data_IF_792147365553
#
_entry.id   IF_792147365553
#
_cell.length_a   1.000
_cell.length_b   1.000
_cell.length_c   1.000
_cell.angle_alpha   90.00
_cell.angle_beta   90.00
_cell.angle_gamma   90.00
#
_symmetry.space_group_name_H-M   'P 1'
#
loop_
_entity.id
_entity.type
_entity.pdbx_description
1 polymer ?
#
# COMPACT_ATOMS: atom_id res chain seq x y z
N UNK A 1 21.54 -21.07 -19.43
CA UNK A 1 21.07 -21.97 -18.43
C UNK A 1 20.32 -21.20 -17.58
N UNK A 2 21.04 -19.99 -17.12
CA UNK A 2 20.54 -19.04 -16.02
C UNK A 2 19.31 -18.21 -16.92
N UNK A 3 19.45 -17.43 -17.88
CA UNK A 3 18.12 -17.15 -19.16
C UNK A 3 16.95 -18.03 -18.40
N UNK A 4 16.84 -19.13 -18.61
CA UNK A 4 15.44 -20.12 -18.39
C UNK A 4 15.44 -19.99 -16.77
N UNK A 5 16.28 -19.92 -15.93
CA UNK A 5 16.47 -20.21 -14.45
C UNK A 5 15.91 -18.29 -13.84
N UNK A 6 16.19 -17.10 -14.48
CA UNK A 6 15.69 -15.83 -14.14
C UNK A 6 13.79 -16.07 -14.75
N UNK A 7 14.04 -16.97 -15.86
CA UNK A 7 12.34 -16.22 -16.40
C UNK A 7 11.47 -17.85 -15.19
N UNK A 8 12.03 -18.96 -15.26
CA UNK A 8 11.36 -19.80 -14.30
C UNK A 8 11.46 -19.06 -12.97
N UNK A 9 12.22 -18.30 -12.29
CA UNK A 9 12.08 -17.32 -11.16
C UNK A 9 10.61 -16.46 -11.24
N UNK A 10 10.86 -15.53 -12.32
CA UNK A 10 9.76 -14.58 -12.59
C UNK A 10 8.84 -14.94 -12.77
N UNK A 11 8.62 -16.07 -13.21
CA UNK A 11 7.08 -17.23 -13.47
C UNK A 11 6.75 -17.21 -12.23
N UNK A 12 7.92 -17.99 -11.08
CA UNK A 12 7.73 -18.00 -10.00
C UNK A 12 6.80 -17.01 -9.13
N UNK A 13 7.34 -15.66 -9.16
CA UNK A 13 7.62 -14.65 -8.64
C UNK A 13 6.09 -13.83 -9.09
N UNK A 14 5.61 -13.61 -10.46
CA UNK A 14 4.22 -13.46 -10.67
C UNK A 14 3.36 -14.15 -10.20
N UNK A 15 3.42 -15.93 -10.32
CA UNK A 15 2.25 -16.62 -9.69
C UNK A 15 2.31 -16.67 -8.39
N UNK A 16 3.25 -15.66 -7.38
CA UNK A 16 2.81 -15.87 -5.80
C UNK A 16 2.73 -16.84 -5.21
N UNK A 17 3.49 -18.13 -5.53
CA UNK A 17 3.70 -19.42 -5.23
C UNK A 17 4.28 -19.44 -3.74
N UNK A 18 4.93 -18.49 -3.57
CA UNK A 18 5.96 -18.73 -2.36
C UNK A 18 5.50 -17.90 -0.85
N UNK A 19 3.97 -17.47 -1.48
CA UNK A 19 3.41 -16.94 0.02
C UNK A 19 2.51 -17.73 1.21
N UNK A 20 3.50 -18.40 2.01
CA UNK A 20 3.01 -18.61 2.66
C UNK A 20 2.17 -18.02 3.81
N UNK A 21 1.10 -17.90 4.21
CA UNK A 21 -0.08 -17.01 5.51
C UNK A 21 0.97 -17.16 6.60
N UNK A 22 1.61 -18.04 7.01
CA UNK A 22 2.20 -18.22 8.41
C UNK A 22 2.75 -17.07 9.21
N UNK A 23 3.46 -17.19 7.96
CA UNK A 23 4.18 -15.71 8.01
C UNK A 23 3.99 -13.83 8.17
N UNK A 24 3.16 -13.80 9.47
CA UNK A 24 2.83 -11.85 9.15
C UNK A 24 4.23 -11.41 8.58
N UNK A 25 4.56 -9.95 8.45
CA UNK A 25 5.81 -9.35 8.16
C UNK A 25 6.20 -9.52 9.45
N UNK A 26 8.03 -9.74 9.30
CA UNK A 26 8.63 -9.85 10.44
C UNK A 26 8.59 -8.86 11.43
N UNK A 27 7.98 -8.77 12.90
CA UNK A 27 7.46 -8.44 13.61
C UNK A 27 8.88 -6.96 14.40
N UNK A 28 9.75 -7.38 13.78
CA UNK A 28 10.73 -6.39 13.61
C UNK A 28 10.88 -4.83 13.21
N UNK A 29 9.72 -5.14 12.00
CA UNK A 29 9.69 -3.51 11.25
C UNK A 29 8.62 -2.63 11.59
N UNK A 30 9.08 -1.57 12.26
CA UNK A 30 7.90 -0.61 12.61
C UNK A 30 8.32 0.57 11.31
N UNK A 31 6.92 0.74 10.78
CA UNK A 31 6.93 2.01 9.85
C UNK A 31 6.90 3.42 10.90
N UNK A 32 7.66 4.02 10.06
CA UNK A 32 8.36 5.25 10.41
C UNK A 32 7.35 6.45 10.34
N UNK A 33 6.30 6.46 10.40
CA UNK A 33 5.24 7.65 10.53
C UNK A 33 5.66 8.77 11.10
N UNK A 34 4.88 9.96 10.22
CA UNK A 34 5.28 11.36 10.97
C UNK A 34 3.59 11.68 11.47
N UNK A 35 4.28 11.75 13.02
CA UNK A 35 3.23 12.06 13.82
C UNK A 35 3.30 14.00 13.79
N UNK A 36 2.44 14.60 13.89
CA UNK A 36 2.21 16.14 14.09
C UNK A 36 1.60 16.39 15.21
N UNK A 37 2.00 17.63 16.06
CA UNK A 37 1.73 18.21 16.89
C UNK A 37 -0.03 18.48 16.88
N UNK A 38 -0.98 18.13 17.51
CA UNK A 38 -2.37 18.80 17.61
C UNK A 38 -2.12 20.10 16.81
N UNK A 39 -2.52 20.57 15.79
CA UNK A 39 -2.74 22.17 15.18
C UNK A 39 -4.15 22.84 14.99
N UNK A 40 -4.34 23.58 15.05
CA UNK A 40 -5.86 24.41 14.48
C UNK A 40 -5.78 24.25 12.55
N UNK A 41 -4.72 23.96 12.29
CA UNK A 41 -4.56 23.91 10.93
C UNK A 41 -4.52 22.31 9.94
N UNK A 42 -5.72 21.81 8.96
CA UNK A 42 -5.49 20.69 8.65
C UNK A 42 -4.71 20.49 7.53
N UNK A 43 -4.58 19.22 7.30
CA UNK A 43 -4.14 19.17 5.67
C UNK A 43 -5.40 19.07 4.62
N UNK A 44 -5.20 19.38 3.39
CA UNK A 44 -6.07 18.89 2.46
C UNK A 44 -6.88 16.91 2.63
N UNK A 45 -7.86 17.21 2.23
CA UNK A 45 -8.56 15.66 2.12
C UNK A 45 -8.71 15.24 0.49
N UNK A 46 -8.40 16.24 -0.47
CA UNK A 46 -8.02 15.68 -2.21
C UNK A 46 -6.75 16.90 -2.01
N UNK A 47 -6.07 15.71 -3.13
CA UNK A 47 -5.27 16.07 -3.63
C UNK A 47 -4.47 17.80 -3.89
N UNK A 48 -4.03 18.52 -3.49
CA UNK A 48 -3.81 20.07 -3.83
C UNK A 48 -2.44 20.69 -3.07
N UNK A 49 -1.31 20.44 -4.55
CA UNK A 49 0.18 20.53 -4.21
C UNK A 49 0.37 22.02 -3.58
N UNK A 50 -0.79 23.05 -3.45
CA UNK A 50 -0.25 24.40 -3.10
C UNK A 50 -0.63 24.79 -1.52
N UNK A 51 -1.87 24.26 -0.98
CA UNK A 51 -2.25 23.68 0.21
C UNK A 51 -1.02 22.62 1.12
N UNK A 52 -0.93 21.70 0.24
CA UNK A 52 0.38 20.85 0.96
C UNK A 52 1.69 21.61 1.17
N UNK A 53 2.16 22.15 0.19
CA UNK A 53 3.24 23.16 0.39
C UNK A 53 3.31 24.48 1.56
N UNK A 54 1.91 24.70 1.19
CA UNK A 54 1.34 25.66 3.02
C UNK A 54 1.76 25.10 4.25
N UNK A 55 1.11 24.43 3.87
CA UNK A 55 0.95 23.09 5.46
C UNK A 55 2.33 23.03 6.04
N UNK A 56 3.44 21.93 5.05
CA UNK A 56 4.81 21.81 5.32
C UNK A 56 5.80 22.86 5.27
N UNK A 57 5.73 23.77 4.07
CA UNK A 57 6.49 24.86 4.98
C UNK A 57 6.59 25.96 6.02
N UNK A 58 5.83 25.81 7.11
CA UNK A 58 5.03 26.48 8.05
C UNK A 58 5.64 25.64 9.31
N UNK A 59 6.27 24.11 8.76
CA UNK A 59 6.93 23.12 9.68
C UNK A 59 8.11 22.65 9.11
N UNK A 60 9.13 23.55 9.14
CA UNK A 60 10.33 22.74 8.60
C UNK A 60 11.37 21.88 9.38
N UNK A 61 10.83 21.69 10.65
CA UNK A 61 11.54 20.51 11.47
C UNK A 61 11.08 19.40 11.20
N UNK A 62 9.94 19.65 11.30
CA UNK A 62 9.40 17.89 10.52
C UNK A 62 9.85 17.42 9.42
N UNK A 63 9.94 18.22 8.18
CA UNK A 63 10.38 18.00 6.89
C UNK A 63 11.99 17.83 7.14
N UNK A 64 12.53 18.71 7.81
CA UNK A 64 14.22 17.85 8.06
C UNK A 64 14.02 16.76 8.73
N UNK A 65 13.78 16.65 9.88
CA UNK A 65 13.68 15.42 10.28
C UNK A 65 13.19 14.22 9.38
N UNK A 66 12.47 14.28 8.58
CA UNK A 66 11.98 13.30 7.77
C UNK A 66 13.18 13.34 6.89
N UNK A 67 13.98 14.15 6.24
CA UNK A 67 14.34 13.88 4.88
C UNK A 67 15.74 13.35 5.84
N UNK A 68 15.78 13.59 6.96
CA UNK A 68 17.36 13.17 7.36
C UNK A 68 16.76 11.21 7.44
N UNK A 69 15.96 11.27 7.96
CA UNK A 69 15.22 9.66 8.14
C UNK A 69 15.54 8.88 6.61
N UNK A 70 14.96 9.73 5.65
CA UNK A 70 15.34 9.04 4.15
C UNK A 70 16.69 8.87 4.03
N UNK A 71 17.37 9.81 4.18
CA UNK A 71 18.75 9.44 3.47
C UNK A 71 19.48 8.87 4.59
N UNK A 72 19.49 9.15 6.06
CA UNK A 72 19.92 7.72 6.48
C UNK A 72 19.55 6.10 6.46
N UNK A 73 18.54 6.13 5.94
CA UNK A 73 18.11 4.46 5.53
C UNK A 73 18.84 4.54 3.84
N UNK A 74 18.31 5.65 3.00
CA UNK A 74 19.05 5.16 1.84
C UNK A 74 20.48 5.14 1.43
N UNK A 75 21.15 5.88 2.25
CA UNK A 75 22.73 6.13 2.66
C UNK A 75 23.09 5.03 2.46
N UNK A 76 22.72 4.02 4.11
CA UNK A 76 23.01 2.61 4.82
C UNK A 76 22.92 1.72 3.34
N UNK A 77 21.76 1.08 2.43
CA UNK A 77 21.61 0.66 1.22
C UNK A 77 22.82 0.68 0.54
N UNK A 78 22.97 2.46 -0.22
CA UNK A 78 23.42 2.42 -1.18
C UNK A 78 25.12 2.58 -0.96
N UNK A 79 25.44 2.59 0.27
CA UNK A 79 26.59 2.42 0.67
C UNK A 79 27.29 0.93 0.18
N UNK A 80 26.31 -0.03 1.00
CA UNK A 80 26.49 -1.67 0.95
C UNK A 80 26.49 -1.65 -0.64
N UNK A 81 25.55 -1.40 -1.22
CA UNK A 81 25.27 -2.08 -3.08
C UNK A 81 26.47 -1.22 -3.40
N UNK A 82 27.41 -0.15 -3.55
CA UNK A 82 28.50 0.35 -3.82
C UNK A 82 29.21 -0.36 -3.40
N UNK A 83 30.00 -1.23 -2.23
CA UNK A 83 30.68 -1.89 -1.73
C UNK A 83 30.39 -3.21 -2.61
N UNK A 84 29.24 -4.14 -2.83
CA UNK A 84 28.80 -4.99 -3.56
C UNK A 84 29.29 -5.10 -5.00
N UNK A 85 29.02 -3.78 -5.28
CA UNK A 85 30.14 -3.38 -7.05
C UNK A 85 30.93 -3.49 -7.06
N UNK A 86 31.47 -2.65 -5.90
CA UNK A 86 33.14 -2.54 -6.10
C UNK A 86 34.16 -4.14 -5.53
N UNK A 87 33.22 -4.90 -5.00
CA UNK A 87 34.27 -5.96 -4.36
C UNK A 87 33.50 -7.24 -5.41
N UNK A 88 32.91 -6.88 -6.89
CA UNK A 88 32.31 -7.86 -7.55
C UNK A 88 31.38 -8.52 -7.12
N UNK A 89 30.54 -8.79 -5.54
CA UNK A 89 29.62 -9.40 -4.71
C UNK A 89 28.04 -9.37 -5.30
N UNK A 90 28.12 -8.61 -6.18
CA UNK A 90 26.73 -7.59 -6.12
C UNK A 90 25.53 -9.25 -6.68
N UNK A 91 25.85 -10.38 -7.29
CA UNK A 91 24.44 -11.26 -7.79
C UNK A 91 24.94 -12.44 -6.14
N UNK A 92 26.28 -12.41 -5.64
CA UNK A 92 26.11 -12.89 -4.23
C UNK A 92 24.94 -12.58 -3.12
N UNK A 93 24.85 -11.29 -3.06
CA UNK A 93 24.09 -10.53 -2.22
C UNK A 93 22.93 -9.82 -2.67
N UNK A 94 22.89 -10.60 -4.03
CA UNK A 94 21.01 -9.75 -4.59
C UNK A 94 20.13 -9.75 -3.64
N UNK A 95 19.88 -11.39 -3.16
CA UNK A 95 18.53 -12.44 -2.58
C UNK A 95 18.98 -11.04 -0.95
N UNK A 96 19.70 -11.22 -0.26
CA UNK A 96 19.98 -9.85 0.96
C UNK A 96 19.86 -8.36 0.53
N UNK A 97 20.17 -8.38 -0.85
CA UNK A 97 19.67 -6.82 -1.12
C UNK A 97 18.18 -6.36 -1.16
N UNK A 98 17.96 -7.57 -1.88
CA UNK A 98 16.92 -7.51 -2.15
C UNK A 98 15.47 -7.77 -0.82
N UNK A 99 15.94 -8.27 0.15
CA UNK A 99 15.15 -8.28 1.09
C UNK A 99 15.53 -7.49 1.60
N UNK A 100 16.49 -6.34 2.18
CA UNK A 100 16.79 -5.12 2.55
C UNK A 100 16.25 -4.18 1.75
N UNK A 101 15.76 -4.23 0.79
CA UNK A 101 15.22 -3.22 -0.43
C UNK A 101 13.91 -3.01 0.23
N UNK A 102 13.15 -4.33 0.50
CA UNK A 102 11.90 -4.71 0.98
C UNK A 102 11.40 -3.84 2.00
N UNK A 103 12.45 -4.49 3.33
CA UNK A 103 12.61 -3.76 4.79
C UNK A 103 12.48 -2.50 4.81
N UNK A 104 13.86 -1.52 3.95
CA UNK A 104 13.73 -0.22 3.72
C UNK A 104 12.48 0.45 3.36
N UNK A 105 12.18 -0.39 2.29
CA UNK A 105 10.55 0.32 1.71
C UNK A 105 9.56 0.17 2.63
N UNK A 106 9.48 -0.70 3.58
CA UNK A 106 8.08 -0.80 4.39
C UNK A 106 8.47 -0.07 5.78
N UNK A 107 9.47 0.11 6.38
CA UNK A 107 9.99 1.08 7.45
C UNK A 107 9.76 2.35 6.88
N UNK A 108 10.14 2.80 5.59
CA UNK A 108 9.86 4.50 4.91
C UNK A 108 8.20 4.78 5.10
N UNK A 109 7.12 3.68 5.42
CA UNK A 109 5.77 3.91 5.18
C UNK A 109 5.20 3.82 3.91
N UNK A 110 3.94 4.39 3.85
CA UNK A 110 2.78 4.26 3.19
C UNK A 110 2.95 4.44 1.42
N UNK A 111 3.49 5.54 1.35
CA UNK A 111 3.99 6.10 -0.13
C UNK A 111 4.56 5.07 -0.73
N UNK A 112 5.83 4.75 -0.12
CA UNK A 112 6.84 4.07 -0.44
C UNK A 112 6.56 2.41 -1.01
N UNK A 113 5.92 2.09 0.34
CA UNK A 113 5.25 0.38 0.85
C UNK A 113 4.22 0.97 -0.87
N UNK A 114 3.31 1.56 -1.47
CA UNK A 114 2.73 1.61 -3.13
C UNK A 114 3.53 1.78 -3.93
N UNK A 115 4.57 2.38 -3.88
CA UNK A 115 5.62 2.56 -4.96
C UNK A 115 6.51 0.91 -5.17
N UNK A 116 6.90 0.60 -4.25
CA UNK A 116 7.47 -0.76 -4.15
C UNK A 116 6.49 -2.23 -4.43
N UNK A 117 5.04 -1.77 -4.66
CA UNK A 117 4.13 -2.43 -5.00
C UNK A 117 3.90 -2.31 -6.52
N UNK A 118 4.01 -1.00 -7.04
CA UNK A 118 4.00 -0.96 -8.51
C UNK A 118 5.18 -1.22 -9.21
N UNK A 119 5.94 -0.86 -8.36
CA UNK A 119 7.56 -1.53 -9.30
C UNK A 119 7.68 -3.15 -9.06
N UNK A 120 7.17 -4.00 -8.35
CA UNK A 120 6.85 -5.30 -8.30
C UNK A 120 6.56 -5.85 -9.26
N UNK A 121 5.91 -5.17 -10.21
CA UNK A 121 5.43 -6.13 -11.44
C UNK A 121 6.01 -5.20 -12.57
N UNK A 122 7.73 -4.44 -12.63
CA UNK A 122 8.06 -3.94 -13.81
C UNK A 122 9.59 -4.93 -13.56
N UNK A 123 9.53 -5.85 -14.99
CA UNK A 123 10.47 -6.21 -14.88
C UNK A 123 11.49 -5.76 -15.73
N UNK A 124 11.43 -4.67 -16.47
CA UNK A 124 11.97 -3.73 -17.06
C UNK A 124 12.97 -2.95 -16.10
N UNK A 125 12.64 -2.46 -14.55
CA UNK A 125 13.35 -1.96 -13.83
C UNK A 125 14.14 -2.73 -12.65
N UNK A 126 13.38 -3.47 -12.24
CA UNK A 126 14.21 -4.55 -10.97
C UNK A 126 14.15 -6.03 -11.34
N UNK A 127 15.12 -6.61 -10.85
CA UNK A 127 15.71 -8.29 -10.93
C UNK A 127 14.45 -8.96 -10.45
N UNK A 128 14.28 -10.27 -10.62
CA UNK A 128 13.51 -11.05 -10.81
C UNK A 128 13.21 -11.46 -9.51
N UNK A 129 14.68 -11.80 -8.64
CA UNK A 129 14.69 -11.40 -7.38
C UNK A 129 14.07 -10.13 -6.53
N UNK A 130 14.66 -9.40 -6.74
CA UNK A 130 13.78 -8.18 -6.02
C UNK A 130 12.13 -8.00 -6.40
N UNK A 131 11.90 -8.33 -7.57
CA UNK A 131 10.30 -8.00 -7.64
C UNK A 131 9.86 -8.90 -6.58
N UNK A 132 10.43 -10.44 -6.36
CA UNK A 132 9.82 -11.78 -5.77
C UNK A 132 9.61 -11.40 -4.20
N UNK A 133 10.82 -9.93 -3.99
CA UNK A 133 10.91 -9.65 -2.54
C UNK A 133 9.89 -8.64 -2.16
N UNK A 134 9.77 -7.74 -3.11
CA UNK A 134 8.89 -6.31 -2.99
C UNK A 134 7.12 -6.77 -3.25
N UNK A 135 7.21 -8.27 -4.28
CA UNK A 135 5.31 -8.68 -3.72
C UNK A 135 5.04 -8.99 -2.97
N UNK A 136 5.93 -9.26 -1.83
CA UNK A 136 5.24 -9.30 -0.46
C UNK A 136 4.82 -8.17 0.17
N UNK A 137 5.00 -7.08 0.05
CA UNK A 137 4.55 -5.75 0.76
C UNK A 137 3.12 -6.11 0.16
N UNK A 138 2.86 -6.39 -1.28
CA UNK A 138 1.21 -6.64 -0.96
C UNK A 138 -0.07 -7.28 0.12
N UNK A 139 0.39 -8.14 0.74
CA UNK A 139 0.12 -8.89 1.87
C UNK A 139 1.16 -8.89 3.09
N UNK A 140 1.86 -8.49 3.51
CA UNK A 140 2.92 -8.75 3.98
C UNK A 140 3.16 -7.37 5.14
N UNK A 141 2.64 -6.24 5.25
CA UNK A 141 2.80 -4.95 5.64
C UNK A 141 2.41 -5.19 7.17
N UNK A 142 3.53 -4.96 8.24
CA UNK A 142 3.52 -4.83 9.85
C UNK A 142 2.14 -4.31 10.16
N UNK A 143 1.37 -4.36 11.03
CA UNK A 143 -0.08 -4.04 11.68
C UNK A 143 0.28 -2.90 12.82
N UNK A 144 -0.72 -2.16 13.22
CA UNK A 144 -0.31 -1.36 14.06
C UNK A 144 -1.04 -1.76 15.29
N UNK A 145 -0.85 -0.81 16.67
CA UNK A 145 -1.73 -1.46 17.76
C UNK A 145 -2.80 -1.60 17.57
N UNK A 146 -3.32 -2.68 18.12
CA UNK A 146 -5.30 -2.82 17.85
C UNK A 146 -5.78 -1.91 18.65
N UNK A 147 -5.47 -1.54 20.04
CA UNK A 147 -6.29 -0.27 20.79
C UNK A 147 -6.51 1.21 19.97
N UNK A 148 -5.60 1.34 18.91
CA UNK A 148 -5.56 2.53 18.00
C UNK A 148 -6.44 2.37 17.12
N UNK A 149 -7.04 1.10 16.76
CA UNK A 149 -7.17 1.16 15.58
C UNK A 149 -9.39 0.81 16.11
N UNK A 150 -9.65 0.25 17.13
CA UNK A 150 -10.69 0.33 17.78
C UNK A 150 -10.96 1.76 18.15
N UNK A 151 -10.18 2.47 19.03
CA UNK A 151 -10.33 3.96 19.07
C UNK A 151 -10.87 4.46 17.96
N UNK A 152 -10.03 3.93 17.08
CA UNK A 152 -10.43 4.81 15.26
C UNK A 152 -11.72 4.50 14.85
N UNK A 153 -12.12 3.21 15.41
CA UNK A 153 -13.44 2.77 14.31
C UNK A 153 -14.73 3.72 15.55
N UNK A 154 -14.51 3.90 17.00
CA UNK A 154 -15.31 4.72 17.29
C UNK A 154 -15.37 5.90 17.13
N UNK A 155 -14.53 6.73 16.49
CA UNK A 155 -14.40 7.97 16.34
C UNK A 155 -14.74 8.16 15.08
N UNK A 156 -14.95 7.61 14.48
CA UNK A 156 -15.08 7.61 12.84
C UNK A 156 -16.05 7.14 12.60
N UNK A 157 -17.05 6.44 13.44
CA UNK A 157 -18.60 5.65 12.92
C UNK A 157 -19.61 6.34 14.12
N UNK A 158 -18.53 7.26 15.17
CA UNK A 158 -19.39 8.14 16.20
C UNK A 158 -20.30 6.90 17.58
N UNK A 159 -19.88 5.76 17.72
CA UNK A 159 -20.78 4.90 18.65
C UNK A 159 -19.31 3.93 19.39
N UNK A 160 -18.93 3.03 20.47
CA UNK A 160 -18.54 1.92 20.73
C UNK A 160 -18.95 0.96 19.43
N UNK A 161 -17.86 -0.07 18.93
CA UNK A 161 -17.69 -0.71 18.10
C UNK A 161 -18.62 -1.93 18.24
N UNK A 162 -18.93 -2.29 19.44
CA UNK A 162 -19.42 -3.26 20.64
C UNK A 162 -21.30 -3.00 20.35
N UNK A 163 -21.38 -1.68 19.73
CA UNK A 163 -22.66 -1.37 19.56
C UNK A 163 -22.93 -1.34 17.74
N UNK A 164 -22.04 -1.60 17.42
CA UNK A 164 -21.95 -1.87 15.77
C UNK A 164 -21.82 -3.20 15.28
N UNK A 165 -20.92 -3.98 16.06
CA UNK A 165 -20.20 -5.43 15.80
C UNK A 165 -20.53 -6.49 17.06
N UNK A 166 -21.27 -7.49 16.73
CA UNK A 166 -21.35 -8.50 18.00
C UNK A 166 -19.99 -8.65 17.99
N UNK A 167 -19.33 -9.43 16.74
CA UNK A 167 -17.82 -9.98 17.04
C UNK A 167 -16.97 -9.10 16.22
N UNK A 168 -15.56 -8.93 16.55
CA UNK A 168 -14.51 -8.71 15.84
C UNK A 168 -13.26 -8.93 16.67
N UNK A 169 -12.75 -9.35 15.26
CA UNK A 169 -11.20 -10.32 15.83
C UNK A 169 -10.23 -9.28 16.86
N UNK A 170 -9.78 -9.88 17.84
CA UNK A 170 -8.84 -9.36 18.74
C UNK A 170 -8.05 -8.98 18.06
N UNK A 171 -7.33 -8.97 16.56
CA UNK A 171 -6.27 -9.17 16.37
C UNK A 171 -6.43 -8.84 14.89
N UNK A 172 -5.62 -8.10 13.64
CA UNK A 172 -5.92 -8.36 12.32
C UNK A 172 -5.69 -9.22 11.45
N UNK A 173 -6.28 -9.36 10.78
CA UNK A 173 -6.18 -10.86 9.54
C UNK A 173 -5.62 -10.42 8.66
N UNK A 174 -5.59 -8.96 8.05
CA UNK A 174 -4.49 -8.83 7.24
C UNK A 174 -4.53 -7.55 7.67
N UNK A 175 -3.00 -7.14 6.55
CA UNK A 175 -2.29 -5.44 6.66
C UNK A 175 -2.12 -5.08 5.66
N UNK A 176 -2.08 -3.81 5.06
CA UNK A 176 -1.79 -3.72 3.41
C UNK A 176 -1.11 -2.38 3.68
N UNK A 177 -0.84 -1.43 2.62
CA UNK A 177 -0.04 -0.07 2.68
C UNK A 177 -0.94 0.62 3.62
N UNK A 178 -1.75 1.28 3.69
CA UNK A 178 -3.35 1.68 3.93
C UNK A 178 -3.86 1.83 5.45
N UNK A 179 -3.76 0.51 5.56
CA UNK A 179 -4.48 0.27 6.96
C UNK A 179 -4.96 -1.64 7.06
N UNK A 180 -5.70 -1.94 8.22
CA UNK A 180 -5.65 -3.20 8.88
C UNK A 180 -6.95 -3.57 8.38
N UNK A 181 -7.43 -5.64 8.47
CA UNK A 181 -8.72 -5.46 8.44
C UNK A 181 -8.69 -6.33 9.44
N UNK A 182 -10.08 -6.26 9.94
CA UNK A 182 -10.50 -7.15 11.19
C UNK A 182 -11.73 -8.13 10.42
N UNK A 183 -12.26 -9.19 11.02
CA UNK A 183 -13.13 -10.16 10.51
C UNK A 183 -14.30 -10.04 11.57
N UNK A 184 -15.34 -9.27 11.10
CA UNK A 184 -16.64 -9.05 12.30
C UNK A 184 -17.83 -9.70 11.79
N UNK A 185 -18.86 -9.42 12.80
CA UNK A 185 -20.26 -10.18 12.61
C UNK A 185 -21.07 -8.11 12.90
N UNK A 186 -21.74 -8.25 11.61
CA UNK A 186 -22.87 -6.67 12.37
C UNK A 186 -23.77 -7.02 13.19
N UNK A 187 -24.23 -6.55 14.39
CA UNK A 187 -25.15 -6.54 15.02
C UNK A 187 -26.70 -6.50 14.63
N UNK A 188 -26.84 -5.92 14.00
CA UNK A 188 -28.00 -5.48 13.07
C UNK A 188 -29.09 -6.55 12.10
N UNK A 189 -27.99 -7.38 12.15
CA UNK A 189 -28.41 -8.54 11.22
C UNK A 189 -27.59 -9.51 10.88
N UNK A 190 -26.44 -9.85 11.91
CA UNK A 190 -25.98 -11.00 11.60
C UNK A 190 -24.66 -11.20 10.68
N UNK A 191 -24.59 -10.04 9.70
CA UNK A 191 -23.97 -10.73 8.28
C UNK A 191 -22.59 -10.29 8.81
N UNK A 192 -21.49 -11.25 8.16
CA UNK A 192 -20.03 -11.38 8.18
C UNK A 192 -19.26 -10.70 7.22
N UNK A 193 -18.18 -9.89 8.39
CA UNK A 193 -18.25 -8.40 7.80
C UNK A 193 -16.07 -8.43 7.70
N UNK A 194 -16.05 -8.07 6.34
CA UNK A 194 -14.40 -7.28 6.81
C UNK A 194 -14.22 -5.79 7.09
N UNK A 195 -13.64 -5.61 8.57
CA UNK A 195 -13.71 -4.04 8.58
C UNK A 195 -12.22 -3.61 8.44
N UNK A 196 -11.99 -2.86 7.49
CA UNK A 196 -10.52 -2.21 7.20
C UNK A 196 -10.37 -1.03 7.75
N UNK A 197 -9.69 -0.68 8.45
CA UNK A 197 -9.29 0.06 9.15
C UNK A 197 -8.14 1.26 9.46
N UNK A 198 -7.78 2.50 8.77
CA UNK A 198 -6.80 3.01 8.30
C UNK A 198 -5.44 3.15 9.07
N UNK A 199 -4.18 3.21 8.53
CA UNK A 199 -3.38 3.49 9.53
C UNK A 199 -3.04 5.08 10.14
N UNK A 200 -3.01 5.48 11.39
CA UNK A 200 -2.73 6.48 12.01
C UNK A 200 -2.11 7.43 11.18
N UNK A 201 -1.87 8.57 11.03
CA UNK A 201 -1.03 9.46 10.53
C UNK A 201 -0.61 9.37 9.07
N UNK A 202 -1.54 8.72 8.20
CA UNK A 202 -1.31 8.60 6.89
C UNK A 202 -1.17 9.55 6.21
N UNK A 203 -2.09 10.42 6.19
CA UNK A 203 -2.38 11.70 5.79
C UNK A 203 -0.81 12.59 5.61
N UNK A 204 -0.67 12.49 6.97
CA UNK A 204 0.44 13.48 7.03
C UNK A 204 1.62 13.12 6.64
N UNK A 205 2.04 11.64 7.21
CA UNK A 205 3.45 10.94 6.83
C UNK A 205 3.03 11.05 4.72
N UNK A 206 2.34 10.93 4.16
CA UNK A 206 2.27 10.70 2.34
C UNK A 206 2.33 12.02 1.94
N UNK A 207 1.63 13.29 2.86
CA UNK A 207 2.13 14.26 2.25
C UNK A 207 3.26 15.04 2.67
N UNK A 208 3.72 15.16 4.13
CA UNK A 208 5.08 15.29 3.72
C UNK A 208 6.25 14.81 2.71
N UNK A 209 6.08 13.06 2.38
CA UNK A 209 6.96 13.03 1.16
C UNK A 209 7.03 13.49 -0.05
N UNK A 210 5.55 13.44 -0.34
CA UNK A 210 4.86 13.94 -1.39
C UNK A 210 5.45 15.62 -1.83
N UNK A 211 5.47 16.36 -0.64
CA UNK A 211 5.96 17.24 -0.79
C UNK A 211 7.26 17.93 -0.92
N UNK A 212 8.43 16.12 0.09
CA UNK A 212 10.32 16.75 -0.56
C UNK A 212 9.99 16.14 -1.44
N UNK A 213 8.94 15.14 -2.29
CA UNK A 213 9.73 14.48 -3.46
C UNK A 213 9.54 15.12 -4.82
N UNK A 214 8.14 16.44 -4.55
CA UNK A 214 8.09 17.44 -5.67
C UNK A 214 9.00 18.25 -5.42
N UNK A 215 9.52 18.80 -4.40
CA UNK A 215 10.06 20.03 -4.61
C UNK A 215 11.57 19.24 -4.89
N UNK A 216 12.08 18.26 -4.48
CA UNK A 216 13.36 17.63 -5.37
C UNK A 216 13.22 17.79 -6.77
N UNK A 217 12.01 17.13 -7.56
CA UNK A 217 11.70 17.11 -8.77
C UNK A 217 11.64 18.76 -9.41
N UNK A 218 11.26 19.31 -8.62
CA UNK A 218 11.13 21.19 -9.37
C UNK A 218 12.66 21.69 -8.89
N UNK A 219 13.76 21.52 -8.34
CA UNK A 219 15.31 21.32 -8.39
C UNK A 219 15.48 20.81 -9.73
N UNK A 220 15.33 19.28 -9.56
CA UNK A 220 15.72 18.41 -11.14
C UNK A 220 15.23 19.19 -12.38
N UNK A 221 14.27 19.86 -12.60
CA UNK A 221 13.93 20.50 -13.57
C UNK A 221 14.73 21.84 -13.67
N UNK A 222 15.38 22.17 -13.38
CA UNK A 222 16.57 23.35 -13.32
C UNK A 222 17.66 22.84 -14.10
N UNK A 223 18.18 21.01 -13.72
CA UNK A 223 19.40 20.76 -14.92
C UNK A 223 18.61 19.74 -16.49
N UNK A 224 19.07 20.64 -17.52
CA UNK A 224 18.17 20.36 -18.87
C UNK A 224 18.98 18.96 -19.42
N UNK A 225 19.72 18.42 -18.95
CA UNK A 225 20.12 17.28 -18.49
C UNK A 225 18.99 15.77 -18.21
N UNK A 226 18.23 16.41 -17.41
CA UNK A 226 17.10 15.47 -16.71
C UNK A 226 15.68 15.47 -17.51
N UNK A 227 15.48 14.55 -18.45
CA UNK A 227 14.52 14.65 -19.56
C UNK A 227 12.92 13.96 -18.76
N UNK A 228 13.20 13.89 -17.38
CA UNK A 228 11.72 13.06 -16.68
C UNK A 228 10.90 13.91 -15.71
N UNK A 229 9.92 13.87 -16.30
CA UNK A 229 9.17 15.35 -15.40
C UNK A 229 8.49 14.92 -13.92
N UNK A 230 9.80 14.65 -13.23
CA UNK A 230 9.35 14.00 -11.80
C UNK A 230 8.11 14.91 -11.05
N UNK A 231 7.43 16.09 -11.56
CA UNK A 231 6.68 16.68 -10.86
C UNK A 231 5.67 16.26 -11.21
N UNK A 232 5.28 16.09 -12.68
CA UNK A 232 4.34 15.57 -13.55
C UNK A 232 3.95 14.37 -12.88
N UNK A 233 4.45 13.26 -12.67
CA UNK A 233 4.73 11.77 -12.26
C UNK A 233 4.42 11.72 -10.79
N UNK A 234 4.58 12.60 -9.98
CA UNK A 234 4.18 12.55 -8.68
C UNK A 234 2.90 13.21 -8.30
N UNK A 235 2.76 14.81 -9.17
CA UNK A 235 1.29 15.23 -8.82
C UNK A 235 0.09 14.39 -9.27
N UNK A 236 0.34 13.26 -10.50
CA UNK A 236 -0.61 12.39 -10.63
C UNK A 236 -0.51 11.26 -9.94
N UNK A 237 0.20 10.75 -9.52
CA UNK A 237 0.25 9.45 -8.54
C UNK A 237 -0.27 9.80 -7.21
N UNK A 238 0.05 11.27 -6.52
CA UNK A 238 -0.76 11.47 -5.41
C UNK A 238 -1.87 11.99 -5.84
N UNK A 239 -2.72 12.20 -6.88
CA UNK A 239 -3.91 12.48 -6.76
C UNK A 239 -5.06 10.82 -6.84
N UNK A 240 -3.86 9.89 -7.33
CA UNK A 240 -4.52 9.00 -7.48
C UNK A 240 -4.44 8.03 -5.68
N UNK A 241 -3.30 8.41 -4.83
CA UNK A 241 -2.95 7.88 -3.89
C UNK A 241 -4.63 8.40 -2.81
N UNK A 242 -4.43 9.79 -2.82
CA UNK A 242 -5.17 10.48 -2.27
C UNK A 242 -7.32 10.08 -1.80
N UNK A 243 -7.49 9.59 -3.29
CA UNK A 243 -8.88 9.00 -3.84
C UNK A 243 -8.86 7.58 -2.97
N UNK A 244 -7.52 7.19 -2.60
CA UNK A 244 -7.26 5.89 -1.72
C UNK A 244 -7.55 6.34 -0.48
N UNK A 245 -7.49 7.16 0.21
CA UNK A 245 -6.66 7.81 1.62
C UNK A 245 -9.05 7.92 1.91
N UNK A 246 -9.61 8.34 0.80
CA UNK A 246 -11.07 7.91 0.61
C UNK A 246 -11.76 6.77 1.07
N UNK A 247 -11.73 6.20 1.96
CA UNK A 247 -12.80 4.86 2.15
C UNK A 247 -14.61 5.10 1.47
N UNK A 248 -14.56 5.91 1.97
CA UNK A 248 -16.01 6.07 0.90
C UNK A 248 -16.18 5.68 -0.32
N UNK A 249 -15.17 6.97 -1.14
CA UNK A 249 -15.18 7.02 -2.63
C UNK A 249 -14.56 5.68 -2.90
N UNK A 250 -14.36 4.39 -2.03
CA UNK A 250 -13.50 3.46 -3.12
C UNK A 250 -14.43 2.14 -2.73
N UNK A 251 -15.67 2.03 -1.31
CA UNK A 251 -17.04 1.55 -1.13
C UNK A 251 -17.86 1.70 -2.00
N UNK A 252 -17.88 3.33 -2.79
CA UNK A 252 -18.74 3.23 -4.04
C UNK A 252 -18.44 3.27 -5.26
N UNK A 253 -17.06 3.17 -5.83
CA UNK A 253 -16.09 2.38 -6.42
C UNK A 253 -16.29 0.78 -6.73
N UNK A 254 -16.27 0.30 -5.24
CA UNK A 254 -16.58 -1.05 -5.70
C UNK A 254 -18.16 -1.38 -5.71
N UNK A 255 -19.24 -0.58 -5.53
CA UNK A 255 -20.48 -0.81 -5.77
C UNK A 255 -20.67 -0.93 -7.32
N UNK A 256 -20.32 0.62 -7.80
CA UNK A 256 -19.82 1.17 -9.40
C UNK A 256 -19.77 -0.25 -10.02
N UNK A 257 -18.34 -0.94 -9.78
CA UNK A 257 -17.74 -1.74 -10.27
C UNK A 257 -18.60 -3.10 -10.77
N UNK A 258 -19.27 -3.47 -9.59
CA UNK A 258 -20.21 -4.32 -9.14
C UNK A 258 -21.44 -4.23 -10.31
N UNK A 259 -21.49 -3.03 -10.32
CA UNK A 259 -23.01 -2.83 -11.51
C UNK A 259 -22.58 -3.24 -12.73
N UNK A 260 -21.03 -2.27 -12.81
CA UNK A 260 -20.70 -2.88 -14.47
C UNK A 260 -20.49 -4.35 -14.91
N UNK A 261 -19.85 -5.16 -13.96
CA UNK A 261 -19.15 -6.18 -14.11
C UNK A 261 -20.92 -7.86 -14.19
N UNK A 262 -21.82 -6.79 -13.46
CA UNK A 262 -23.02 -8.05 -13.28
C UNK A 262 -23.95 -7.91 -14.52
N UNK A 263 -23.21 -7.34 -15.79
CA UNK A 263 -24.07 -8.40 -16.85
C UNK A 263 -22.98 -8.92 -18.10
N UNK A 264 -22.08 -8.76 -17.84
CA UNK A 264 -21.20 -9.50 -18.57
C UNK A 264 -20.16 -10.12 -18.41
N UNK A 265 -20.25 -10.17 -16.71
CA UNK A 265 -19.06 -11.09 -15.83
C UNK A 265 -19.63 -11.21 -14.43
N UNK A 266 -21.09 -12.27 -14.67
CA UNK A 266 -21.74 -12.18 -13.46
C UNK A 266 -20.46 -13.30 -12.80
N UNK A 267 -19.84 -14.13 -12.89
CA UNK A 267 -18.97 -14.72 -11.43
C UNK A 267 -17.88 -13.69 -11.27
N UNK A 268 -17.47 -12.61 -11.82
CA UNK A 268 -17.27 -12.03 -10.61
C UNK A 268 -17.79 -11.12 -9.45
N UNK A 269 -17.30 -11.55 -8.19
CA UNK A 269 -18.24 -11.08 -7.34
C UNK A 269 -17.74 -9.75 -6.16
N UNK A 270 -18.07 -8.50 -6.25
CA UNK A 270 -17.34 -7.46 -5.49
C UNK A 270 -18.37 -7.35 -4.34
N UNK A 271 -17.79 -7.46 -2.99
CA UNK A 271 -18.57 -7.36 -1.62
C UNK A 271 -19.03 -6.64 -1.30
N UNK A 272 -20.73 -6.58 -0.87
CA UNK A 272 -20.88 -5.21 -0.61
C UNK A 272 -20.60 -4.26 0.10
N UNK A 273 -20.51 -2.97 0.26
CA UNK A 273 -20.51 -1.88 0.89
C UNK A 273 -21.55 -1.46 2.18
N UNK A 274 -21.23 -1.87 3.15
CA UNK A 274 -22.29 -1.01 4.22
C UNK A 274 -22.01 0.26 4.53
N UNK A 275 -22.72 1.27 3.61
CA UNK A 275 -22.16 2.38 3.58
C UNK A 275 -22.90 2.70 5.60
N UNK A 276 -23.73 2.46 5.89
CA UNK A 276 -24.00 3.09 7.57
C UNK A 276 -22.57 2.98 8.00
N UNK A 277 -21.80 1.67 8.22
CA UNK A 277 -20.76 1.73 8.71
C UNK A 277 -19.15 1.73 8.33
N UNK A 278 -19.62 2.44 7.26
CA UNK A 278 -18.13 3.15 6.39
C UNK A 278 -17.81 4.75 6.36
N UNK A 279 -16.89 5.03 6.87
CA UNK A 279 -16.38 6.56 7.08
C UNK A 279 -15.09 6.50 5.76
N UNK A 280 -14.74 8.06 5.76
CA UNK A 280 -13.43 8.53 5.46
C UNK A 280 -12.38 7.28 5.76
N UNK A 281 -12.12 6.96 6.73
CA UNK A 281 -11.05 5.56 7.78
C UNK A 281 -11.38 4.46 7.91
N UNK A 282 -12.55 4.44 7.84
CA UNK A 282 -13.12 2.57 8.07
C UNK A 282 -14.05 2.13 7.00
N UNK A 283 -13.37 1.21 6.71
CA UNK A 283 -14.49 1.06 5.48
C UNK A 283 -14.98 -0.78 5.76
N UNK A 284 -16.40 -0.79 5.99
CA UNK A 284 -16.93 -1.98 5.80
C UNK A 284 -17.40 -2.92 4.86
N UNK A 285 -16.89 -4.28 4.25
CA UNK A 285 -17.34 -4.84 3.52
C UNK A 285 -18.23 -6.30 3.94
N UNK A 286 -18.81 -6.91 2.95
CA UNK A 286 -19.01 -7.98 3.09
C UNK A 286 -18.19 -8.90 3.03
N UNK A 287 -18.22 -10.01 4.04
CA UNK A 287 -17.30 -11.13 4.54
C UNK A 287 -17.41 -12.14 3.04
N UNK A 288 -15.84 -11.54 2.06
CA UNK A 288 -15.90 -13.08 1.39
C UNK A 288 -14.38 -14.25 1.37
N UNK A 289 -15.05 -15.56 1.16
CA UNK A 289 -14.18 -16.67 1.73
C UNK A 289 -14.03 -17.36 0.15
N UNK A 290 -12.57 -17.23 0.35
CA UNK A 290 -12.29 -18.04 -1.26
C UNK A 290 -10.58 -18.09 -1.53
N UNK A 291 -10.17 -18.83 -2.27
CA UNK A 291 -8.79 -18.74 -2.45
C UNK A 291 -7.87 -17.40 -2.96
N UNK A 292 -7.09 -17.28 -2.73
CA UNK A 292 -6.01 -15.80 -3.10
C UNK A 292 -5.44 -16.22 -4.41
N UNK A 293 -5.62 -15.17 -5.51
CA UNK A 293 -4.73 -15.60 -6.65
C UNK A 293 -3.65 -15.80 -7.05
N UNK A 294 -2.56 -15.49 -5.63
CA UNK A 294 -1.53 -15.76 -5.28
C UNK A 294 -1.43 -17.65 -5.31
N UNK A 295 -2.42 -18.00 -5.53
CA UNK A 295 -2.77 -19.77 -5.23
C UNK A 295 -2.88 -20.17 -6.21
N UNK A 296 -3.43 -19.79 -7.14
CA UNK A 296 -4.58 -20.68 -8.42
C UNK A 296 -3.46 -21.41 -8.64
N UNK A 297 -3.60 -22.61 -9.63
CA UNK A 297 -2.98 -23.41 -10.16
C UNK A 297 -2.91 -22.99 -11.51
N UNK A 298 -1.97 -23.35 -12.65
CA UNK A 298 -1.76 -23.42 -13.88
C UNK A 298 -2.78 -23.40 -14.83
N UNK A 299 -3.74 -24.27 -14.50
CA UNK A 299 -4.96 -24.58 -15.20
C UNK A 299 -6.15 -23.03 -15.17
N UNK A 300 -5.88 -22.49 -13.73
CA UNK A 300 -6.23 -21.33 -13.41
C UNK A 300 -6.66 -20.07 -14.30
N UNK A 301 -5.13 -20.04 -14.34
CA UNK A 301 -4.17 -18.75 -14.43
C UNK A 301 -5.00 -18.28 -15.94
N UNK A 302 -4.88 -19.25 -17.25
CA UNK A 302 -5.83 -19.07 -17.95
C UNK A 302 -7.00 -18.28 -18.65
N UNK A 303 -7.55 -18.78 -17.98
CA UNK A 303 -9.06 -18.31 -17.37
C UNK A 303 -9.33 -17.19 -16.44
N UNK A 304 -8.56 -16.86 -15.48
CA UNK A 304 -8.52 -15.65 -14.77
C UNK A 304 -7.27 -14.53 -15.15
N UNK A 305 -6.92 -14.77 -15.98
CA UNK A 305 -6.42 -13.63 -16.94
C UNK A 305 -7.54 -13.08 -18.11
N UNK A 306 -7.88 -14.22 -18.71
CA UNK A 306 -8.68 -13.74 -19.20
C UNK A 306 -10.43 -12.69 -18.28
N UNK A 307 -10.98 -13.06 -17.65
CA UNK A 307 -11.69 -12.38 -16.54
C UNK A 307 -11.07 -11.24 -16.28
N UNK A 308 -9.99 -11.40 -15.71
CA UNK A 308 -9.51 -9.86 -15.55
C UNK A 308 -8.81 -9.08 -16.49
N UNK A 309 -8.32 -9.39 -17.46
CA UNK A 309 -8.40 -8.43 -19.11
C UNK A 309 -10.14 -8.01 -19.54
N UNK A 310 -10.99 -8.76 -19.19
CA UNK A 310 -12.38 -8.06 -19.67
C UNK A 310 -12.80 -7.14 -18.27
N UNK A 311 -12.72 -7.59 -17.49
CA UNK A 311 -12.43 -6.39 -16.15
C UNK A 311 -11.71 -5.19 -16.35
N UNK A 312 -10.64 -5.53 -16.78
CA UNK A 312 -9.59 -4.01 -16.63
C UNK A 312 -10.60 -2.90 -18.30
N UNK A 313 -10.83 -3.93 -19.52
CA UNK A 313 -10.87 -2.81 -20.42
C UNK A 313 -12.70 -2.70 -20.19
N UNK A 314 -13.48 -3.07 -19.65
CA UNK A 314 -14.63 -2.10 -18.93
C UNK A 314 -15.29 -1.52 -17.64
N UNK A 315 -13.97 -1.07 -16.93
CA UNK A 315 -13.99 -0.15 -16.08
C UNK A 315 -14.04 1.21 -16.55
#
# INVERSE_FOLDING_TARGET
>A
MEENEDLAILMRGLRGQNLRDSQFADDNIQLRLVEVDESSEFLPLAYDPASISAYWGKRPRAVATRIIQLLSVAGGFLSRLAMDVVNKKVKENEVARAIELREIVTSLGPAYIKLGQALSIRPDILSPVAMMELQKLCDKVPSFPDDIAMALIEEELGQPWQEIYSELSSSPIAAASLGQVYKGRLKENGDLVAVKVQRPFVLETVTVDLFIIRNLGLVLRKFPQISIDVVGLVDEWAARFFEELDYVNEGENGQLFSEMMRKDLPQVVIPRTYQKYTSRKVLTTEWIEGEKLSQSTESDVGELVNVGVICYLKQ
#
